data_IF_638285452438
#
_entry.id   IF_638285452438
#
_cell.length_a   1.000
_cell.length_b   1.000
_cell.length_c   1.000
_cell.angle_alpha   90.00
_cell.angle_beta   90.00
_cell.angle_gamma   90.00
#
_symmetry.space_group_name_H-M   'P 1'
#
loop_
_entity.id
_entity.type
_entity.pdbx_description
1 polymer ?
#
# COMPACT_ATOMS: atom_id res chain seq x y z
N UNK A 1 32.37 -22.01 25.09
CA UNK A 1 31.37 -21.25 25.28
C UNK A 1 31.28 -19.69 24.13
N UNK A 2 31.14 -19.61 22.93
CA UNK A 2 31.28 -18.36 22.35
C UNK A 2 30.09 -18.93 20.75
N UNK A 3 28.89 -18.54 20.79
CA UNK A 3 27.89 -18.84 19.69
C UNK A 3 27.00 -18.00 19.96
N UNK A 4 26.73 -16.58 20.40
CA UNK A 4 25.47 -15.59 21.18
C UNK A 4 25.86 -14.25 20.38
N UNK A 5 26.94 -14.30 19.70
CA UNK A 5 27.41 -12.99 19.27
C UNK A 5 27.39 -12.20 17.77
N UNK A 6 27.11 -14.14 16.84
CA UNK A 6 26.71 -13.58 15.63
C UNK A 6 25.49 -13.29 14.94
N UNK A 7 24.09 -13.57 15.72
CA UNK A 7 22.78 -13.51 15.93
C UNK A 7 22.51 -11.93 16.02
N UNK A 8 22.60 -11.41 16.77
CA UNK A 8 22.40 -10.00 17.20
C UNK A 8 23.08 -9.34 16.02
N UNK A 9 23.33 -8.85 15.51
CA UNK A 9 24.14 -8.16 14.14
C UNK A 9 23.04 -8.58 12.77
N UNK A 10 23.31 -10.40 12.56
CA UNK A 10 22.36 -10.30 11.10
C UNK A 10 20.48 -9.64 11.59
N UNK A 11 20.05 -9.41 13.02
CA UNK A 11 18.50 -8.77 13.12
C UNK A 11 19.27 -7.23 13.28
N UNK A 12 20.00 -6.88 13.24
CA UNK A 12 20.45 -4.85 13.24
C UNK A 12 20.41 -5.02 11.81
N UNK A 13 21.47 -5.71 10.99
CA UNK A 13 21.47 -5.70 9.92
C UNK A 13 19.85 -5.83 8.63
N UNK A 14 19.16 -6.99 9.34
CA UNK A 14 17.57 -6.94 8.69
C UNK A 14 17.10 -5.63 8.84
N UNK A 15 16.91 -5.39 10.05
CA UNK A 15 15.94 -3.62 10.68
C UNK A 15 16.59 -2.86 9.84
N UNK A 16 17.94 -2.29 9.55
CA UNK A 16 18.53 -0.81 8.84
C UNK A 16 18.12 -1.58 7.74
N UNK A 17 18.09 -2.69 6.78
CA UNK A 17 17.48 -2.99 5.62
C UNK A 17 16.06 -2.51 5.13
N UNK A 18 15.31 -3.03 5.87
CA UNK A 18 14.11 -2.58 6.11
C UNK A 18 13.55 -1.14 6.62
N UNK A 19 14.40 -0.58 7.45
CA UNK A 19 14.49 0.86 7.53
C UNK A 19 14.80 1.64 6.17
N UNK A 20 15.75 1.45 5.98
CA UNK A 20 16.19 1.92 4.66
C UNK A 20 14.89 2.01 3.51
N UNK A 21 14.53 0.80 2.98
CA UNK A 21 13.22 0.81 2.29
C UNK A 21 12.34 1.19 2.85
N UNK A 22 12.08 1.66 3.70
CA UNK A 22 10.90 2.62 4.40
C UNK A 22 10.61 3.87 4.10
N UNK A 23 12.31 3.89 4.61
CA UNK A 23 12.85 5.52 4.12
C UNK A 23 13.09 5.59 2.53
N UNK A 24 13.06 4.64 1.93
CA UNK A 24 13.62 5.23 0.64
C UNK A 24 12.25 5.30 -0.28
N UNK A 25 10.95 4.81 0.47
CA UNK A 25 9.56 4.81 0.28
C UNK A 25 9.62 6.28 0.51
N UNK A 26 9.62 6.27 1.79
CA UNK A 26 9.15 7.98 2.14
C UNK A 26 9.41 9.10 1.84
N UNK A 27 11.20 8.62 1.27
CA UNK A 27 11.73 9.81 0.30
C UNK A 27 11.37 10.08 -0.75
N UNK A 28 11.09 9.18 -1.90
CA UNK A 28 9.76 9.07 -2.77
C UNK A 28 8.66 9.90 -2.71
N UNK A 29 7.93 9.55 -1.43
CA UNK A 29 6.76 10.58 -1.07
C UNK A 29 7.15 11.58 -0.88
N UNK A 30 8.16 12.02 -0.03
CA UNK A 30 8.51 12.84 0.08
C UNK A 30 9.39 14.18 -0.89
N UNK A 31 9.79 13.94 -2.51
CA UNK A 31 10.46 14.35 -2.69
C UNK A 31 9.69 15.04 -4.44
N UNK A 32 8.57 14.36 -3.99
CA UNK A 32 7.41 14.49 -5.60
C UNK A 32 7.30 15.99 -5.56
N UNK A 33 7.56 16.33 -6.43
CA UNK A 33 7.28 17.74 -6.55
C UNK A 33 5.83 18.57 -6.44
N UNK A 34 4.63 17.43 -6.52
CA UNK A 34 3.71 18.05 -6.63
C UNK A 34 2.99 16.95 -4.85
N UNK A 35 3.22 17.30 -3.79
CA UNK A 35 2.49 16.79 -2.59
C UNK A 35 1.17 16.56 -2.64
N UNK A 36 0.56 17.54 -2.99
CA UNK A 36 -0.57 18.14 -3.37
C UNK A 36 -1.27 16.97 -4.76
N UNK A 37 -0.70 16.58 -5.06
CA UNK A 37 -1.24 15.25 -6.40
C UNK A 37 -1.66 14.44 -5.33
N UNK A 38 -2.99 13.94 -5.30
CA UNK A 38 -3.26 12.33 -4.97
C UNK A 38 -2.42 11.86 -6.59
N UNK A 39 -1.74 10.76 -6.02
CA UNK A 39 -0.64 9.80 -6.64
C UNK A 39 -2.04 9.07 -7.21
N UNK A 40 -2.50 8.67 -8.61
CA UNK A 40 -3.68 8.12 -9.06
C UNK A 40 -2.64 7.31 -9.88
N UNK A 41 -1.51 6.63 -9.46
CA UNK A 41 -0.72 5.42 -10.10
C UNK A 41 -1.12 3.86 -9.40
N UNK A 42 -1.19 3.11 -10.43
CA UNK A 42 -1.81 1.81 -9.80
C UNK A 42 -0.91 1.18 -8.49
N UNK A 43 -0.14 1.33 -8.43
CA UNK A 43 1.15 1.37 -7.02
C UNK A 43 0.35 1.89 -6.04
N UNK A 44 0.40 3.20 -6.00
CA UNK A 44 -0.15 4.03 -4.76
C UNK A 44 -1.94 3.44 -4.51
N UNK A 45 -2.85 3.11 -5.77
CA UNK A 45 -3.86 2.72 -5.43
C UNK A 45 -3.92 1.56 -4.56
N UNK A 46 -2.79 0.39 -4.62
CA UNK A 46 -3.05 -0.62 -4.34
C UNK A 46 -2.67 -0.51 -2.66
N UNK A 47 -1.76 -0.12 -2.42
CA UNK A 47 -0.78 0.30 -1.37
C UNK A 47 -1.85 1.15 -0.30
N UNK A 48 -2.93 1.93 -0.88
CA UNK A 48 -3.72 2.74 -0.10
C UNK A 48 -4.82 2.00 0.03
N UNK A 49 -5.52 0.85 -0.78
CA UNK A 49 -6.59 -0.06 -0.59
C UNK A 49 -6.04 -1.16 0.26
N UNK A 50 -5.04 -1.49 0.14
CA UNK A 50 -4.72 -2.30 1.10
C UNK A 50 -4.78 -1.87 2.75
N UNK A 51 -3.87 -0.82 2.74
CA UNK A 51 -3.91 -0.09 4.39
C UNK A 51 -5.29 -0.07 4.71
N UNK A 52 -6.39 0.62 3.76
CA UNK A 52 -8.17 1.06 4.24
C UNK A 52 -8.83 -0.48 4.47
N UNK A 53 -8.18 -1.32 4.17
CA UNK A 53 -8.87 -2.42 4.14
C UNK A 53 -8.57 -3.28 5.34
N UNK A 54 -7.20 -3.37 5.82
CA UNK A 54 -6.63 -3.63 7.00
C UNK A 54 -7.56 -2.43 8.66
N UNK A 55 -7.15 -1.20 8.01
CA UNK A 55 -7.65 0.04 8.95
C UNK A 55 -9.73 -0.09 9.48
N UNK A 56 -10.07 -0.87 8.06
CA UNK A 56 -11.69 -0.71 8.08
C UNK A 56 -12.13 -2.34 8.16
N UNK A 57 -11.18 -2.77 8.14
CA UNK A 57 -11.91 -4.31 8.36
C UNK A 57 -13.08 -4.38 7.16
N UNK A 58 -13.13 -4.07 5.83
CA UNK A 58 -13.96 -3.96 5.17
C UNK A 58 -12.83 -4.11 3.55
N UNK A 59 -13.49 -5.30 2.83
CA UNK A 59 -12.97 -5.69 1.15
C UNK A 59 -12.92 -3.55 0.54
N UNK A 60 -12.08 -3.70 -0.18
CA UNK A 60 -11.35 -2.26 -0.78
C UNK A 60 -11.22 -2.94 -2.08
N UNK A 61 -11.72 -1.93 -3.51
CA UNK A 61 -11.68 -2.34 -4.34
C UNK A 61 -10.95 -1.15 -5.37
N UNK A 62 -10.04 -1.53 -6.05
CA UNK A 62 -9.43 -0.66 -6.89
C UNK A 62 -9.88 -0.36 -8.44
N UNK A 63 -10.31 0.74 -9.04
CA UNK A 63 -10.75 0.93 -9.93
C UNK A 63 -10.53 1.84 -10.73
N UNK A 64 -10.87 2.19 -11.86
CA UNK A 64 -11.02 3.24 -12.64
C UNK A 64 -11.83 3.67 -13.38
N UNK A 65 -12.38 4.97 -13.67
CA UNK A 65 -13.58 5.54 -14.33
C UNK A 65 -12.70 6.14 -15.57
N UNK A 66 -13.71 6.08 -16.41
CA UNK A 66 -13.20 7.03 -18.04
C UNK A 66 -13.03 8.28 -17.84
N UNK A 67 -13.79 8.75 -16.45
CA UNK A 67 -13.69 10.65 -16.44
C UNK A 67 -12.18 11.12 -15.77
N UNK A 68 -11.43 9.95 -14.90
CA UNK A 68 -10.62 9.98 -14.19
C UNK A 68 -9.53 9.42 -14.89
N UNK A 69 -8.29 10.41 -15.04
CA UNK A 69 -7.01 9.51 -14.84
C UNK A 69 -5.55 8.79 -14.68
N UNK A 70 -6.41 8.25 -13.94
CA UNK A 70 -5.97 7.18 -12.95
C UNK A 70 -6.48 6.46 -12.08
N UNK A 71 -5.90 5.54 -11.17
CA UNK A 71 -6.01 4.74 -10.38
C UNK A 71 -6.59 5.04 -8.78
N UNK A 72 -7.70 4.61 -7.99
CA UNK A 72 -8.41 4.74 -7.24
C UNK A 72 -8.87 4.08 -6.65
N UNK A 73 -9.28 3.53 -4.92
CA UNK A 73 -9.65 2.50 -4.30
C UNK A 73 -11.15 3.06 -3.58
N UNK A 74 -12.28 2.16 -3.69
CA UNK A 74 -13.23 2.51 -2.63
C UNK A 74 -14.04 1.09 -2.40
N UNK A 75 -14.90 1.16 -1.52
CA UNK A 75 -15.52 0.07 -1.01
C UNK A 75 -16.25 -0.95 -2.16
N UNK A 76 -16.12 -2.22 -2.07
CA UNK A 76 -16.92 -2.89 -2.92
C UNK A 76 -18.13 -2.97 -3.54
N UNK A 77 -19.24 -2.16 -2.90
CA UNK A 77 -20.06 -1.80 -2.85
C UNK A 77 -20.67 -0.37 -3.01
N UNK A 78 -19.30 0.58 -3.65
CA UNK A 78 -19.54 2.06 -4.14
C UNK A 78 -20.34 1.83 -5.79
N UNK A 79 -21.40 2.72 -5.82
CA UNK A 79 -22.20 2.37 -7.35
C UNK A 79 -21.45 3.05 -8.15
N UNK A 80 -20.35 3.75 -8.02
CA UNK A 80 -18.93 4.54 -9.32
C UNK A 80 -18.55 3.00 -9.79
N UNK A 81 -18.23 2.15 -9.14
CA UNK A 81 -17.96 0.74 -9.50
C UNK A 81 -18.89 -0.02 -10.71
N UNK A 82 -20.16 0.58 -10.86
CA UNK A 82 -21.25 -0.19 -12.05
C UNK A 82 -20.40 0.41 -13.28
N UNK A 83 -19.93 1.72 -13.41
CA UNK A 83 -19.33 2.50 -14.66
C UNK A 83 -17.79 2.47 -14.80
N UNK A 84 -17.28 1.75 -13.46
CA UNK A 84 -15.78 1.89 -13.94
C UNK A 84 -15.34 0.46 -14.28
N UNK A 85 -13.71 0.83 -14.72
CA UNK A 85 -12.77 -0.27 -14.77
C UNK A 85 -12.65 -0.82 -13.48
N UNK A 86 -12.81 -2.09 -12.99
CA UNK A 86 -12.07 -2.89 -11.48
C UNK A 86 -10.94 -3.39 -12.11
N UNK A 87 -9.91 -3.27 -11.20
CA UNK A 87 -8.55 -3.97 -11.43
C UNK A 87 -8.47 -5.06 -10.63
N UNK A 88 -8.59 -4.99 -9.00
CA UNK A 88 -8.66 -6.19 -7.37
C UNK A 88 -9.40 -5.58 -6.92
N UNK A 89 -10.12 -6.42 -5.69
CA UNK A 89 -11.02 -6.42 -4.45
C UNK A 89 -9.07 -6.84 -3.63
N UNK A 90 -8.85 -5.63 -2.55
CA UNK A 90 -8.36 -6.21 -1.56
C UNK A 90 -9.35 -6.56 -0.41
N UNK A 91 -8.43 -7.87 0.11
CA UNK A 91 -9.15 -8.58 1.41
C UNK A 91 -8.32 -7.95 2.61
N UNK A 92 -8.73 -7.35 3.94
CA UNK A 92 -8.18 -7.09 5.05
C UNK A 92 -7.14 -8.72 5.57
N UNK A 93 -5.92 -8.41 5.64
CA UNK A 93 -5.02 -9.38 5.77
C UNK A 93 -5.69 -10.42 7.04
N UNK A 94 -6.13 -9.88 7.85
CA UNK A 94 -6.74 -10.97 9.15
C UNK A 94 -8.11 -11.63 8.40
N UNK A 95 -8.54 -11.20 7.34
CA UNK A 95 -9.21 -12.43 6.98
C UNK A 95 -8.52 -14.17 6.86
N UNK A 96 -7.63 -14.25 6.54
CA UNK A 96 -6.76 -15.34 6.44
C UNK A 96 -6.04 -15.75 7.87
N UNK A 97 -6.23 -15.24 8.86
CA UNK A 97 -5.13 -15.49 9.81
C UNK A 97 -6.64 -16.60 10.73
#
# INVERSE_FOLDING_TARGET
MTATSTQHQSNDAQQQHNLAFDQAASEACANSPNRDRIDTSLLAAKLYAARSADETMLPQTIFRTPDTSGWWHTHCHARVLEKAEVFATVLPARYFQ
#
